data_IF_179975530381
#
_entry.id   IF_179975530381
#
_cell.length_a   1.000
_cell.length_b   1.000
_cell.length_c   1.000
_cell.angle_alpha   90.00
_cell.angle_beta   90.00
_cell.angle_gamma   90.00
#
_symmetry.space_group_name_H-M   'P 1'
#
loop_
_entity.id
_entity.type
_entity.pdbx_description
1 polymer ?
#
# COMPACT_ATOMS: atom_id res chain seq x y z
N UNK A 1 -44.39 -6.34 23.65
CA UNK A 1 -43.32 -6.28 22.57
C UNK A 1 -43.83 -5.43 21.31
N UNK A 2 -42.97 -4.04 21.85
CA UNK A 2 -43.51 -3.07 20.32
C UNK A 2 -42.88 -1.96 20.70
N UNK A 3 -41.46 -1.66 20.77
CA UNK A 3 -40.82 -0.32 20.37
C UNK A 3 -39.33 -0.27 20.17
N UNK A 4 -38.57 -1.16 21.45
CA UNK A 4 -37.37 -1.74 20.51
C UNK A 4 -37.00 -1.77 19.10
N UNK A 5 -38.21 -2.55 18.46
CA UNK A 5 -37.62 -3.44 17.41
C UNK A 5 -38.10 -2.09 16.23
N UNK A 6 -38.49 -0.87 16.42
CA UNK A 6 -38.62 0.23 15.19
C UNK A 6 -37.21 1.32 15.71
N UNK A 7 -36.47 0.59 16.29
CA UNK A 7 -35.13 2.14 16.11
C UNK A 7 -34.13 0.99 15.01
N UNK A 8 -34.07 0.13 14.78
CA UNK A 8 -33.10 -1.12 14.19
C UNK A 8 -33.53 -0.80 12.49
N UNK A 9 -34.25 -0.29 12.46
CA UNK A 9 -34.65 0.14 10.85
C UNK A 9 -34.19 1.71 10.47
N UNK A 10 -34.01 2.41 11.21
CA UNK A 10 -33.58 4.08 10.94
C UNK A 10 -31.71 3.84 10.81
N UNK A 11 -31.20 3.86 9.82
CA UNK A 11 -30.21 4.04 9.57
C UNK A 11 -29.89 5.35 10.10
N UNK A 12 -28.94 5.51 10.74
CA UNK A 12 -29.13 6.80 11.41
C UNK A 12 -28.64 8.07 10.40
N UNK A 13 -30.01 9.05 10.02
CA UNK A 13 -29.74 9.76 8.71
C UNK A 13 -28.59 10.87 9.28
N UNK A 14 -28.46 11.14 10.48
CA UNK A 14 -27.29 11.84 11.04
C UNK A 14 -26.05 11.36 10.74
N UNK A 15 -25.67 10.78 10.29
CA UNK A 15 -23.94 10.36 9.22
C UNK A 15 -23.49 11.31 8.97
N UNK A 16 -22.69 12.21 9.52
CA UNK A 16 -21.92 13.20 8.58
C UNK A 16 -21.72 13.14 7.21
N UNK A 17 -21.71 13.92 6.32
CA UNK A 17 -21.39 13.74 5.06
C UNK A 17 -20.13 13.86 5.26
N UNK A 18 -19.59 12.54 5.33
CA UNK A 18 -18.34 12.12 5.98
C UNK A 18 -16.75 12.50 4.79
N UNK A 19 -17.32 12.67 3.45
CA UNK A 19 -16.81 13.53 2.42
C UNK A 19 -15.09 14.54 2.76
N UNK A 20 -15.57 15.19 4.19
CA UNK A 20 -14.53 15.71 4.96
C UNK A 20 -14.15 14.98 5.86
N UNK A 21 -14.26 13.70 6.47
CA UNK A 21 -13.50 13.37 7.58
C UNK A 21 -12.27 13.49 8.01
N UNK A 22 -11.41 13.89 9.08
CA UNK A 22 -10.35 14.18 8.84
C UNK A 22 -9.53 13.19 9.43
N UNK A 23 -8.82 12.62 8.52
CA UNK A 23 -8.02 10.67 8.56
C UNK A 23 -7.44 11.17 9.81
N UNK A 24 -7.38 10.17 10.54
CA UNK A 24 -6.30 9.71 11.83
C UNK A 24 -5.86 7.85 11.74
N UNK A 25 -4.95 8.16 12.24
CA UNK A 25 -4.25 6.30 12.51
C UNK A 25 -3.81 6.92 14.08
N UNK A 26 -3.62 5.51 14.27
CA UNK A 26 -2.92 5.08 15.33
C UNK A 26 -1.73 5.11 16.08
N UNK A 27 -0.93 6.31 16.47
CA UNK A 27 0.24 6.73 16.47
C UNK A 27 1.33 5.29 16.88
N UNK A 28 0.62 4.47 17.68
CA UNK A 28 1.63 3.58 18.25
C UNK A 28 2.02 2.58 17.27
N UNK A 29 1.14 1.98 16.47
CA UNK A 29 1.17 1.00 15.41
C UNK A 29 1.90 1.07 14.20
N UNK A 30 2.26 2.40 13.86
CA UNK A 30 3.33 3.27 12.74
C UNK A 30 4.59 2.57 12.70
N UNK A 31 5.20 2.40 13.56
CA UNK A 31 6.67 2.34 14.11
C UNK A 31 7.05 0.43 13.94
N UNK A 32 6.00 -0.24 14.73
CA UNK A 32 6.54 -1.80 15.18
C UNK A 32 5.33 -2.69 13.96
N UNK A 33 5.96 -3.94 13.70
CA UNK A 33 5.41 -5.17 12.74
C UNK A 33 3.79 -5.36 13.60
N UNK A 34 3.04 -4.80 13.46
CA UNK A 34 1.85 -4.89 13.25
C UNK A 34 1.11 -5.88 12.87
N UNK A 35 1.26 -5.65 11.41
CA UNK A 35 0.32 -6.29 10.16
C UNK A 35 1.62 -6.95 9.08
N UNK A 36 0.78 -7.78 8.31
CA UNK A 36 1.90 -8.51 7.38
C UNK A 36 1.54 -7.28 6.45
N UNK A 37 2.92 -7.21 5.72
CA UNK A 37 3.07 -6.07 4.44
C UNK A 37 2.73 -6.88 3.09
N UNK A 38 2.19 -8.21 3.24
CA UNK A 38 2.13 -8.82 1.91
C UNK A 38 0.60 -9.07 1.37
N UNK A 39 0.02 -8.93 0.34
CA UNK A 39 -1.23 -9.04 -0.25
C UNK A 39 -1.46 -10.53 0.24
N UNK A 40 -0.49 -11.49 0.11
CA UNK A 40 -0.85 -12.78 0.15
C UNK A 40 -0.62 -13.14 1.79
N UNK A 41 -1.63 -14.28 1.70
CA UNK A 41 -1.96 -14.67 3.34
C UNK A 41 -0.76 -15.17 3.74
N UNK A 42 -0.52 -15.15 5.22
CA UNK A 42 0.81 -14.92 5.57
C UNK A 42 0.18 -15.66 7.19
N UNK A 43 1.11 -17.02 7.28
CA UNK A 43 0.63 -17.69 8.60
C UNK A 43 1.82 -17.99 9.76
N UNK A 44 3.28 -18.04 9.06
CA UNK A 44 3.96 -17.53 9.99
C UNK A 44 3.97 -15.98 10.73
N UNK A 45 3.91 -16.12 11.87
CA UNK A 45 3.44 -15.11 13.26
C UNK A 45 4.89 -13.87 12.99
N UNK A 46 4.75 -12.72 13.73
CA UNK A 46 5.41 -11.77 13.51
C UNK A 46 6.15 -12.04 15.07
N UNK A 47 7.05 -11.68 14.87
CA UNK A 47 8.10 -11.67 16.33
C UNK A 47 8.61 -10.61 16.50
N UNK A 48 8.78 -9.38 17.10
CA UNK A 48 9.48 -8.42 17.31
C UNK A 48 9.82 -8.31 18.86
N UNK A 49 11.08 -7.96 19.46
CA UNK A 49 11.37 -7.32 20.20
C UNK A 49 12.53 -5.96 19.80
N UNK A 50 12.02 -4.78 20.56
CA UNK A 50 12.69 -3.51 20.67
C UNK A 50 14.21 -3.72 20.92
N UNK A 51 14.87 -2.58 20.03
CA UNK A 51 16.76 -3.17 20.27
C UNK A 51 17.14 -1.88 21.68
N UNK A 52 16.41 -2.20 22.37
CA UNK A 52 16.19 -1.72 23.77
C UNK A 52 15.69 -3.19 24.64
N UNK A 53 14.80 -3.80 24.43
CA UNK A 53 14.55 -5.22 24.77
C UNK A 53 13.28 -4.76 24.90
N UNK A 54 12.70 -3.87 25.87
CA UNK A 54 11.66 -3.20 26.18
C UNK A 54 10.16 -3.54 25.80
N UNK A 55 9.98 -3.79 24.73
CA UNK A 55 8.75 -3.51 23.83
C UNK A 55 8.76 -4.89 22.93
N UNK A 56 8.02 -5.54 23.52
CA UNK A 56 7.45 -6.70 22.62
C UNK A 56 6.60 -6.98 22.15
N UNK A 57 6.34 -7.49 20.40
CA UNK A 57 5.23 -7.72 19.70
C UNK A 57 5.16 -8.81 19.42
N UNK A 58 4.38 -9.74 19.35
CA UNK A 58 3.64 -11.01 19.03
C UNK A 58 2.50 -10.70 18.24
N UNK A 59 2.23 -11.11 17.06
CA UNK A 59 1.08 -11.38 15.92
C UNK A 59 0.93 -13.03 15.34
N UNK A 60 0.06 -13.78 15.75
CA UNK A 60 -0.57 -14.68 15.64
C UNK A 60 -1.36 -14.93 14.85
N UNK A 61 -1.22 -15.62 13.91
CA UNK A 61 -2.53 -15.88 12.65
C UNK A 61 -3.41 -16.80 12.92
N UNK A 62 -4.10 -16.76 12.10
CA UNK A 62 -5.72 -17.91 12.53
C UNK A 62 -5.69 -18.30 11.08
N UNK A 63 -5.81 -20.02 11.33
CA UNK A 63 -4.80 -21.08 9.55
C UNK A 63 -6.24 -20.71 8.78
N UNK A 64 -7.29 -20.36 9.08
CA UNK A 64 -8.13 -20.17 8.15
C UNK A 64 -8.30 -18.69 7.24
N UNK A 65 -8.40 -17.48 7.82
CA UNK A 65 -7.78 -15.97 7.33
C UNK A 65 -6.60 -15.54 7.27
N UNK A 66 -5.23 -16.08 7.92
CA UNK A 66 -3.91 -15.85 8.15
C UNK A 66 -4.03 -14.50 9.01
N UNK A 67 -2.42 -14.20 8.91
CA UNK A 67 -2.46 -12.35 9.68
C UNK A 67 -2.92 -11.17 8.74
N UNK A 68 -3.63 -10.21 9.36
CA UNK A 68 -4.32 -9.26 9.45
C UNK A 68 -2.99 -8.24 8.19
N UNK A 69 -3.00 -7.62 7.45
CA UNK A 69 -2.17 -7.16 6.20
C UNK A 69 -2.54 -5.73 6.62
N UNK A 70 -1.40 -4.78 6.22
CA UNK A 70 -1.68 -3.81 6.14
C UNK A 70 -2.18 -2.61 5.31
N UNK A 71 -3.43 -3.72 4.28
CA UNK A 71 -4.32 -2.89 3.80
C UNK A 71 -5.84 -3.24 5.00
N UNK A 72 -5.48 -3.88 5.40
CA UNK A 72 -7.04 -4.14 6.57
C UNK A 72 -6.76 -3.19 7.56
N UNK A 73 -5.48 -2.41 7.95
CA UNK A 73 -5.33 -1.41 8.54
C UNK A 73 -6.69 0.20 8.36
N UNK A 74 -6.53 0.11 6.54
CA UNK A 74 -7.24 1.21 6.23
C UNK A 74 -8.45 1.01 7.14
N UNK A 75 -9.67 0.05 7.27
CA UNK A 75 -10.65 -0.12 8.23
C UNK A 75 -10.16 0.13 9.16
N UNK A 76 -9.40 0.43 10.23
CA UNK A 76 -9.21 0.88 11.66
C UNK A 76 -9.05 2.16 11.06
N UNK A 77 -8.11 2.58 10.25
CA UNK A 77 -8.08 4.31 10.23
C UNK A 77 -9.11 4.84 9.94
N UNK A 78 -9.81 4.00 9.67
CA UNK A 78 -11.42 4.93 9.31
C UNK A 78 -12.08 4.91 10.48
N UNK A 79 -12.18 3.89 11.51
CA UNK A 79 -12.72 3.68 12.50
C UNK A 79 -12.18 4.40 13.55
N UNK A 80 -10.89 4.48 13.73
CA UNK A 80 -9.84 5.73 14.46
C UNK A 80 -10.65 7.16 14.16
N UNK A 81 -10.90 7.62 12.83
CA UNK A 81 -11.32 8.91 12.20
C UNK A 81 -12.43 9.07 12.97
N UNK A 82 -13.54 8.35 12.34
CA UNK A 82 -14.67 8.53 13.50
C UNK A 82 -14.93 8.09 14.92
N UNK A 83 -14.14 7.98 15.71
CA UNK A 83 -14.05 7.74 16.68
C UNK A 83 -13.33 9.39 17.22
N UNK A 84 -12.27 9.83 16.92
CA UNK A 84 -11.88 11.27 16.96
C UNK A 84 -12.73 12.03 16.45
N UNK A 85 -13.98 12.24 15.57
CA UNK A 85 -15.11 12.84 15.40
C UNK A 85 -15.80 12.49 15.79
N UNK A 86 -15.90 11.76 17.05
CA UNK A 86 -17.02 11.99 18.16
C UNK A 86 -16.57 13.03 19.32
N UNK A 87 -15.39 12.57 19.54
CA UNK A 87 -14.31 13.31 20.41
C UNK A 87 -14.55 14.90 20.22
N UNK A 88 -14.07 15.14 18.70
CA UNK A 88 -14.31 16.47 18.52
C UNK A 88 -15.63 16.81 18.64
N UNK A 89 -16.91 16.49 18.08
CA UNK A 89 -17.81 16.89 18.58
C UNK A 89 -18.68 16.88 19.99
N UNK A 90 -17.54 16.58 21.09
CA UNK A 90 -18.17 16.30 22.68
C UNK A 90 -19.36 15.49 23.02
N UNK A 91 -19.31 14.70 21.93
CA UNK A 91 -19.96 13.34 22.37
C UNK A 91 -19.79 12.82 23.82
N UNK A 92 -20.32 13.25 24.68
CA UNK A 92 -20.04 12.44 26.28
C UNK A 92 -19.79 11.12 26.41
N UNK A 93 -20.38 10.12 26.08
CA UNK A 93 -20.39 8.83 25.61
C UNK A 93 -19.55 8.02 24.28
N UNK A 94 -18.28 7.88 24.28
CA UNK A 94 -18.09 7.69 22.49
C UNK A 94 -18.44 6.24 22.37
N UNK A 95 -19.08 6.00 21.43
CA UNK A 95 -19.42 4.01 21.10
C UNK A 95 -18.31 3.68 20.97
N UNK A 96 -18.03 2.57 21.65
CA UNK A 96 -16.72 1.28 21.30
C UNK A 96 -17.02 0.75 19.78
N UNK A 97 -18.18 0.48 19.78
CA UNK A 97 -19.34 0.08 18.55
C UNK A 97 -19.67 1.27 17.48
N UNK A 98 -19.03 1.21 16.62
CA UNK A 98 -19.06 1.94 15.03
C UNK A 98 -20.53 1.57 14.47
N UNK A 99 -21.30 2.63 14.09
CA UNK A 99 -22.22 2.09 13.09
C UNK A 99 -22.00 2.59 11.52
N UNK A 100 -21.75 2.05 10.77
CA UNK A 100 -20.82 2.30 9.78
C UNK A 100 -21.97 1.97 8.30
N UNK A 101 -22.22 3.02 7.42
CA UNK A 101 -22.44 2.71 5.99
C UNK A 101 -21.32 2.19 5.08
N UNK A 102 -21.03 1.00 4.92
CA UNK A 102 -19.73 0.39 3.53
C UNK A 102 -19.48 1.06 2.73
N UNK A 103 -20.32 1.86 1.85
CA UNK A 103 -20.31 2.31 0.65
C UNK A 103 -19.18 3.53 0.93
N UNK A 104 -20.12 4.29 2.04
CA UNK A 104 -19.21 5.70 2.51
C UNK A 104 -17.77 5.37 2.95
N UNK A 105 -17.73 4.47 3.91
CA UNK A 105 -16.20 3.73 4.18
C UNK A 105 -15.41 3.57 2.91
N UNK A 106 -15.99 2.61 2.24
CA UNK A 106 -15.05 2.36 0.59
C UNK A 106 -14.42 3.39 -0.04
N UNK A 107 -15.20 4.29 -0.41
CA UNK A 107 -15.34 6.30 -0.80
C UNK A 107 -14.16 6.45 -0.48
N UNK A 108 -14.42 6.64 1.27
CA UNK A 108 -13.60 7.63 1.90
C UNK A 108 -12.37 6.80 1.95
N UNK A 109 -11.66 5.63 1.86
CA UNK A 109 -10.78 4.37 1.93
C UNK A 109 -10.03 4.70 0.25
N UNK A 110 -10.84 5.60 -1.05
CA UNK A 110 -10.65 5.12 -2.18
C UNK A 110 -10.73 3.80 -2.65
N UNK A 111 -11.12 3.13 -2.19
CA UNK A 111 -11.98 1.40 -2.95
C UNK A 111 -12.79 1.72 -3.84
N UNK A 112 -13.03 0.11 -4.21
CA UNK A 112 -14.03 0.28 -5.39
C UNK A 112 -15.16 -0.29 -4.49
N UNK A 113 -16.83 0.11 -5.12
CA UNK A 113 -17.50 0.39 -4.23
C UNK A 113 -18.45 -1.10 -4.70
N UNK A 114 -18.22 -1.60 -5.78
CA UNK A 114 -18.59 -3.10 -6.47
C UNK A 114 -19.11 -4.21 -5.62
N UNK A 115 -19.83 -5.48 -5.65
CA UNK A 115 -19.85 -6.54 -4.77
C UNK A 115 -18.63 -7.29 -4.82
N UNK A 116 -17.72 -7.00 -5.24
CA UNK A 116 -16.62 -7.89 -4.70
C UNK A 116 -15.40 -7.14 -3.30
N UNK A 117 -15.93 -5.81 -3.76
CA UNK A 117 -15.56 -5.13 -2.46
C UNK A 117 -16.29 -5.35 -1.09
N UNK A 118 -17.17 -5.68 -1.24
CA UNK A 118 -17.76 -6.05 -0.17
C UNK A 118 -17.71 -7.19 0.72
N UNK A 119 -17.13 -8.52 -0.58
CA UNK A 119 -16.38 -9.30 0.04
C UNK A 119 -15.18 -9.55 0.44
N UNK A 120 -14.17 -8.27 -0.07
CA UNK A 120 -13.08 -8.34 0.21
C UNK A 120 -13.22 -7.94 1.53
N UNK A 121 -14.02 -6.38 1.91
CA UNK A 121 -14.83 -5.93 3.23
C UNK A 121 -14.72 -7.05 4.26
N UNK A 122 -15.31 -8.38 3.84
CA UNK A 122 -16.26 -8.76 4.98
C UNK A 122 -14.93 -9.95 5.14
N UNK A 123 -14.22 -10.30 4.20
CA UNK A 123 -13.03 -11.19 4.54
C UNK A 123 -11.89 -10.34 5.32
N UNK A 124 -11.98 -8.95 5.01
CA UNK A 124 -10.82 -7.67 5.76
C UNK A 124 -11.58 -8.03 7.15
N UNK A 125 -12.76 -7.91 7.69
CA UNK A 125 -13.20 -7.59 9.05
C UNK A 125 -12.80 -8.90 9.81
N UNK A 126 -13.11 -10.15 9.02
CA UNK A 126 -12.47 -11.36 9.50
C UNK A 126 -10.85 -11.71 10.04
N UNK A 127 -10.02 -11.10 8.73
CA UNK A 127 -8.90 -11.10 9.29
C UNK A 127 -8.49 -10.36 10.30
N UNK A 128 -9.27 -9.22 10.59
CA UNK A 128 -9.00 -8.25 12.08
C UNK A 128 -9.57 -8.77 13.25
N UNK A 129 -10.34 -9.25 12.95
CA UNK A 129 -11.28 -10.16 14.35
C UNK A 129 -10.59 -11.59 14.61
N UNK A 130 -9.78 -12.57 13.54
CA UNK A 130 -8.95 -13.67 14.18
C UNK A 130 -7.82 -13.08 13.94
N UNK A 131 -6.90 -12.15 13.96
CA UNK A 131 -5.42 -12.06 13.98
C UNK A 131 -5.06 -11.14 15.33
N UNK A 132 -4.82 -12.64 16.63
CA UNK A 132 -4.45 -12.52 17.64
C UNK A 132 -2.77 -11.47 17.95
N UNK A 133 -2.94 -10.25 18.49
CA UNK A 133 -1.80 -9.18 19.08
C UNK A 133 -1.17 -9.84 20.57
N UNK A 134 -0.34 -10.14 20.71
CA UNK A 134 0.16 -9.98 22.12
C UNK A 134 1.79 -8.85 22.56
N UNK A 135 1.50 -7.98 23.57
CA UNK A 135 2.31 -6.89 23.42
C UNK A 135 2.13 -6.56 25.03
N UNK A 136 3.87 -5.71 25.17
CA UNK A 136 3.15 -5.58 26.76
C UNK A 136 3.46 -3.75 26.61
N UNK A 137 2.62 -3.49 25.25
CA UNK A 137 2.76 -1.87 25.08
C UNK A 137 1.91 -1.14 25.94
N UNK A 138 1.97 -0.15 26.54
CA UNK A 138 0.85 0.36 27.59
C UNK A 138 1.05 -0.29 29.08
N UNK A 139 1.51 -1.34 28.87
CA UNK A 139 0.86 -1.82 30.36
C UNK A 139 2.41 -2.40 31.04
N UNK A 140 3.96 -2.18 30.27
CA UNK A 140 5.24 -2.15 30.97
C UNK A 140 5.38 -3.44 31.31
N UNK A 141 6.62 -3.86 31.16
CA UNK A 141 7.59 -5.29 31.40
C UNK A 141 6.88 -6.58 32.53
N UNK A 142 5.66 -6.01 33.34
CA UNK A 142 4.87 -6.79 34.47
C UNK A 142 3.54 -7.32 33.64
N UNK A 143 3.56 -6.58 32.34
CA UNK A 143 2.26 -7.22 32.30
C UNK A 143 1.74 -7.77 30.45
N UNK A 144 1.54 -8.84 29.81
CA UNK A 144 1.13 -8.43 28.44
C UNK A 144 -0.28 -8.15 28.46
N UNK A 145 -0.70 -7.64 27.20
CA UNK A 145 -1.93 -7.93 27.10
C UNK A 145 -1.91 -8.45 25.44
N UNK A 146 -3.13 -9.07 25.51
CA UNK A 146 -3.75 -10.28 24.70
C UNK A 146 -4.68 -9.33 24.12
N UNK A 147 -5.14 -9.08 22.51
CA UNK A 147 -6.10 -8.36 21.97
C UNK A 147 -6.59 -9.06 20.81
N UNK A 148 -7.02 -9.01 19.99
CA UNK A 148 -7.98 -8.88 18.60
C UNK A 148 -8.42 -7.41 18.03
N UNK A 149 -8.14 -7.25 16.88
CA UNK A 149 -8.30 -5.54 16.23
C UNK A 149 -9.95 -5.04 16.31
N UNK A 150 -10.66 -5.98 16.46
CA UNK A 150 -12.09 -5.59 16.30
C UNK A 150 -12.66 -7.35 17.52
N UNK A 151 -13.55 -6.68 18.21
CA UNK A 151 -14.06 -7.84 18.91
C UNK A 151 -15.45 -8.96 17.69
N UNK A 152 -16.20 -7.75 17.39
CA UNK A 152 -17.05 -8.20 16.73
C UNK A 152 -17.47 -7.32 15.78
N UNK A 153 -18.36 -7.82 14.46
CA UNK A 153 -18.44 -7.41 13.35
C UNK A 153 -20.35 -8.32 13.17
N UNK A 154 -20.78 -7.37 12.64
CA UNK A 154 -22.41 -7.86 11.97
C UNK A 154 -22.18 -6.60 11.00
N UNK A 155 -23.11 -7.06 9.91
CA UNK A 155 -23.57 -6.41 8.35
C UNK A 155 -25.11 -6.70 8.63
N UNK A 156 -25.91 -5.44 8.09
CA UNK A 156 -27.43 -4.46 8.20
C UNK A 156 -27.90 -5.22 6.73
N UNK A 157 -28.64 -6.33 6.24
CA UNK A 157 -28.56 -6.81 5.37
C UNK A 157 -30.81 -6.09 5.00
N UNK A 158 -30.65 -5.90 3.48
CA UNK A 158 -31.95 -5.79 3.15
C UNK A 158 -32.81 -7.02 2.58
N UNK A 159 -33.83 -6.88 2.35
CA UNK A 159 -34.54 -8.11 1.67
C UNK A 159 -34.27 -8.50 0.80
N UNK A 160 -33.34 -8.01 0.10
CA UNK A 160 -32.34 -8.19 -1.77
C UNK A 160 -31.06 -9.03 -1.09
N UNK A 161 -31.00 -8.90 0.66
CA UNK A 161 -29.72 -9.32 0.35
C UNK A 161 -28.59 -8.41 0.37
N UNK A 162 -28.75 -7.17 0.17
CA UNK A 162 -27.67 -6.14 -0.13
C UNK A 162 -27.48 -5.13 1.42
N UNK A 163 -25.70 -5.22 1.85
CA UNK A 163 -25.58 -4.82 2.74
C UNK A 163 -25.72 -3.10 2.54
N UNK A 164 -26.72 -2.98 4.02
CA UNK A 164 -27.03 -1.37 3.93
C UNK A 164 -26.36 -0.30 4.79
N UNK A 165 -25.94 -1.22 6.25
CA UNK A 165 -25.11 -0.76 7.13
C UNK A 165 -24.38 -2.12 7.85
N UNK A 166 -23.10 -1.88 8.63
CA UNK A 166 -22.59 -2.61 9.16
C UNK A 166 -22.23 -1.75 11.05
N UNK A 167 -22.21 -2.85 11.87
CA UNK A 167 -21.61 -2.29 13.40
C UNK A 167 -20.31 -3.18 13.67
N UNK A 168 -18.83 -2.17 13.60
CA UNK A 168 -18.09 -3.09 13.97
C UNK A 168 -17.86 -2.41 15.68
N UNK A 169 -17.85 -3.21 16.41
CA UNK A 169 -17.48 -3.50 17.74
C UNK A 169 -15.45 -3.25 17.86
N UNK A 170 -15.17 -2.06 17.85
CA UNK A 170 -13.58 -2.00 18.34
C UNK A 170 -12.98 -2.85 19.81
N UNK A 171 -11.79 -3.76 19.71
CA UNK A 171 -11.00 -4.15 20.68
C UNK A 171 -10.90 -2.98 21.86
N UNK A 172 -10.79 -2.93 22.72
CA UNK A 172 -10.46 -2.59 23.78
C UNK A 172 -8.98 -1.54 23.99
N UNK A 173 -8.07 -2.43 23.96
CA UNK A 173 -7.13 -1.93 22.99
C UNK A 173 -6.66 -1.01 22.53
N UNK A 174 -7.56 -1.33 21.62
CA UNK A 174 -7.43 -0.37 20.03
C UNK A 174 -7.98 1.02 20.67
N UNK A 175 -9.42 1.16 20.91
CA UNK A 175 -10.32 1.98 21.43
C UNK A 175 -9.82 2.92 22.45
N UNK A 176 -9.18 2.30 23.22
CA UNK A 176 -7.76 3.54 24.29
C UNK A 176 -6.98 3.96 23.85
N UNK A 177 -6.49 3.29 22.54
CA UNK A 177 -5.25 3.73 22.25
C UNK A 177 -5.97 5.07 21.59
N UNK A 178 -6.89 5.16 20.64
CA UNK A 178 -7.33 5.63 19.87
C UNK A 178 -7.37 7.69 20.60
N UNK A 179 -8.26 7.36 21.71
CA UNK A 179 -9.09 8.44 22.91
C UNK A 179 -7.90 8.86 23.52
N UNK A 180 -6.68 7.90 23.61
CA UNK A 180 -5.44 8.67 24.93
C UNK A 180 -5.04 9.73 23.90
N UNK A 181 -4.87 10.69 24.89
CA UNK A 181 -3.43 12.32 24.18
C UNK A 181 -2.82 11.58 23.34
N UNK A 182 -2.72 12.35 22.40
CA UNK A 182 -1.34 12.26 21.48
C UNK A 182 -1.58 10.78 21.40
N UNK A 183 -2.17 10.30 21.04
CA UNK A 183 -2.63 8.37 20.47
C UNK A 183 -2.64 8.19 19.51
N UNK A 184 -3.20 9.26 18.42
CA UNK A 184 -3.17 9.71 17.00
C UNK A 184 -2.74 10.30 16.15
N UNK A 185 -2.31 10.50 14.90
CA UNK A 185 -1.51 11.69 14.37
C UNK A 185 -2.75 11.95 12.89
N UNK A 186 -2.61 12.42 12.32
CA UNK A 186 -3.05 12.79 11.32
C UNK A 186 -2.68 12.23 9.86
N UNK A 187 -3.21 11.68 8.81
CA UNK A 187 -3.10 11.25 7.80
C UNK A 187 -3.59 11.59 6.56
N UNK A 188 -2.79 11.94 5.19
CA UNK A 188 -2.82 12.51 3.99
C UNK A 188 -3.77 11.31 3.12
N UNK A 189 -4.95 12.09 2.76
CA UNK A 189 -5.66 11.29 2.11
C UNK A 189 -5.30 10.40 0.90
N UNK A 190 -3.90 10.94 0.07
CA UNK A 190 -3.55 10.40 -0.59
C UNK A 190 -2.33 8.99 -0.13
N UNK A 191 -2.54 9.05 1.13
CA UNK A 191 -2.49 7.44 2.03
C UNK A 191 -3.01 6.31 1.18
N UNK A 192 -4.12 6.47 0.69
CA UNK A 192 -4.71 5.20 0.43
C UNK A 192 -4.88 4.94 -0.80
N UNK A 193 -3.98 5.90 -1.86
CA UNK A 193 -3.15 5.44 -3.49
C UNK A 193 -2.41 5.37 -3.54
N UNK A 194 -1.57 4.85 -2.48
CA UNK A 194 -0.10 3.85 -2.42
C UNK A 194 -0.90 2.00 -2.84
N UNK A 195 0.00 2.00 -3.40
CA UNK A 195 -0.77 0.32 -3.87
C UNK A 195 0.42 -1.27 -3.34
N UNK A 196 1.82 -0.72 -2.79
CA UNK A 196 2.81 -1.03 -2.14
C UNK A 196 2.54 -1.42 -0.72
N UNK A 197 2.34 -2.46 -0.50
CA UNK A 197 2.91 -2.77 1.61
C UNK A 197 4.01 -2.09 2.29
N UNK A 198 4.83 -2.17 1.28
CA UNK A 198 6.56 -1.29 2.01
C UNK A 198 6.12 0.28 1.80
N UNK A 199 5.55 0.71 0.92
CA UNK A 199 5.50 2.00 0.67
C UNK A 199 4.50 2.39 1.64
N UNK A 200 3.34 1.80 1.93
CA UNK A 200 2.37 2.55 3.16
C UNK A 200 2.88 1.86 4.25
N UNK A 201 3.48 0.94 4.37
CA UNK A 201 4.74 1.19 6.00
C UNK A 201 5.53 2.08 6.02
N UNK A 202 5.95 2.23 4.71
CA UNK A 202 7.25 3.39 5.06
C UNK A 202 6.45 4.69 5.64
N UNK A 203 5.30 5.31 4.62
CA UNK A 203 5.01 6.45 5.06
C UNK A 203 4.07 6.75 6.28
N UNK A 204 3.82 5.27 7.10
CA UNK A 204 3.65 5.95 8.63
C UNK A 204 4.69 5.93 9.39
N UNK A 205 5.90 5.36 9.16
CA UNK A 205 7.01 5.56 9.70
C UNK A 205 7.74 6.91 9.34
N UNK A 206 7.30 7.20 8.47
CA UNK A 206 8.05 9.14 8.00
C UNK A 206 6.79 10.17 9.24
N UNK A 207 5.38 9.46 8.86
CA UNK A 207 4.59 10.47 9.35
C UNK A 207 4.68 10.36 11.17
N UNK A 208 5.42 9.27 12.06
CA UNK A 208 5.71 8.64 13.07
C UNK A 208 6.94 9.63 13.54
N UNK A 209 7.93 9.79 12.60
CA UNK A 209 9.20 10.12 13.17
C UNK A 209 9.92 12.08 12.57
N UNK A 210 9.69 11.50 11.29
CA UNK A 210 9.81 12.79 10.31
C UNK A 210 8.78 13.67 10.38
N UNK A 211 7.46 13.53 10.79
CA UNK A 211 6.28 14.26 11.06
C UNK A 211 6.19 16.04 11.24
N UNK A 212 7.35 15.86 12.30
CA UNK A 212 7.30 16.48 13.88
C UNK A 212 8.94 16.90 13.84
N UNK A 213 10.24 16.11 13.24
CA UNK A 213 11.55 16.25 13.37
C UNK A 213 12.26 17.64 12.44
N UNK A 214 11.60 18.80 12.01
CA UNK A 214 11.93 19.58 11.49
C UNK A 214 12.80 19.16 10.08
N UNK A 215 13.79 20.58 9.77
CA UNK A 215 14.13 20.31 8.29
C UNK A 215 15.18 19.50 8.24
N UNK A 216 15.68 18.81 9.63
CA UNK A 216 16.84 17.66 9.29
C UNK A 216 15.62 16.37 9.14
N UNK A 217 14.78 16.32 9.28
CA UNK A 217 13.61 14.49 9.37
C UNK A 217 14.61 13.58 10.41
N UNK A 218 14.15 12.67 10.00
CA UNK A 218 14.75 11.57 10.78
C UNK A 218 15.83 10.24 9.78
N UNK A 219 16.76 10.05 10.00
CA UNK A 219 17.08 8.51 9.49
C UNK A 219 16.95 7.20 10.40
N UNK A 220 17.14 6.43 9.86
CA UNK A 220 17.34 5.07 11.01
C UNK A 220 18.00 4.11 9.88
N UNK A 221 19.33 3.14 10.37
CA UNK A 221 19.96 2.25 9.61
C UNK A 221 19.15 0.89 8.75
N UNK A 222 19.13 1.01 7.59
CA UNK A 222 18.32 -0.24 7.40
C UNK A 222 18.07 -1.91 8.12
N UNK A 223 19.22 -1.78 8.54
CA UNK A 223 18.69 -3.40 9.21
C UNK A 223 17.95 -2.90 10.47
N UNK A 224 17.50 -2.05 10.70
CA UNK A 224 16.36 -1.66 12.22
C UNK A 224 15.61 -1.40 11.35
N UNK A 225 15.46 -0.69 10.20
CA UNK A 225 14.25 -0.85 9.54
C UNK A 225 13.92 -2.07 9.51
N UNK A 226 14.15 -2.97 8.47
CA UNK A 226 13.82 -4.34 8.24
C UNK A 226 13.45 -4.89 9.91
N UNK A 227 13.43 -4.80 10.51
CA UNK A 227 13.10 -5.56 12.13
C UNK A 227 11.98 -4.78 12.48
N UNK A 228 11.97 -3.38 12.28
CA UNK A 228 10.54 -2.93 12.21
C UNK A 228 9.59 -3.05 11.34
N UNK A 229 10.29 -3.49 10.05
CA UNK A 229 8.85 -3.69 9.31
C UNK A 229 8.33 -5.06 8.97
N UNK A 230 8.67 -6.13 10.50
CA UNK A 230 8.08 -7.47 10.18
C UNK A 230 8.36 -8.34 9.06
N UNK A 231 8.95 -7.88 8.07
CA UNK A 231 8.77 -8.33 6.55
C UNK A 231 9.26 -9.42 6.34
N UNK A 232 8.24 -10.30 5.33
CA UNK A 232 9.14 -11.49 5.08
C UNK A 232 10.27 -11.29 3.83
N UNK A 233 10.72 -12.44 4.08
CA UNK A 233 12.06 -12.27 2.64
C UNK A 233 13.39 -12.32 3.23
N UNK A 234 14.12 -12.07 2.26
CA UNK A 234 15.92 -12.07 2.81
C UNK A 234 15.98 -10.44 2.50
N UNK A 235 17.10 -9.81 3.59
CA UNK A 235 17.11 -8.84 3.94
C UNK A 235 17.65 -8.07 2.81
N UNK A 236 18.30 -8.69 1.28
CA UNK A 236 18.69 -7.92 0.74
C UNK A 236 17.98 -7.58 -0.56
N UNK A 237 17.12 -8.64 -0.42
CA UNK A 237 16.04 -8.39 -1.23
C UNK A 237 15.14 -6.96 -0.80
N UNK A 238 14.78 -6.78 0.68
CA UNK A 238 13.98 -5.87 1.49
C UNK A 238 14.98 -4.96 1.67
N UNK A 239 16.38 -4.22 1.28
CA UNK A 239 17.24 -3.35 0.62
C UNK A 239 16.83 -2.82 -0.72
N UNK A 240 16.79 -3.78 -1.81
CA UNK A 240 16.52 -3.35 -2.84
C UNK A 240 14.91 -2.75 -3.29
N UNK A 241 14.14 -3.19 -2.54
CA UNK A 241 12.60 -2.81 -2.69
C UNK A 241 12.68 -1.39 -1.83
N UNK A 242 13.08 -1.12 -1.20
CA UNK A 242 12.86 0.24 -0.59
C UNK A 242 13.90 1.19 -1.44
N UNK A 243 15.06 0.78 -1.34
CA UNK A 243 15.69 1.63 -2.74
C UNK A 243 15.26 1.69 -3.88
N UNK A 244 13.81 1.22 -4.44
CA UNK A 244 13.26 1.59 -5.37
C UNK A 244 12.35 2.52 -4.83
N UNK A 245 11.24 1.86 -3.87
CA UNK A 245 10.51 3.37 -2.97
C UNK A 245 11.47 4.59 -2.68
N UNK A 246 12.32 5.22 -2.12
CA UNK A 246 13.26 5.94 -2.05
C UNK A 246 13.84 6.36 -3.74
N UNK A 247 13.88 5.56 -4.35
CA UNK A 247 13.99 6.38 -6.02
C UNK A 247 12.88 6.61 -6.59
N UNK A 248 11.68 6.33 -5.96
CA UNK A 248 10.41 6.90 -6.88
C UNK A 248 9.99 7.93 -6.20
N UNK A 249 10.08 7.68 -4.83
CA UNK A 249 10.20 8.96 -3.71
C UNK A 249 8.42 9.81 -4.00
N UNK A 250 7.60 8.90 -3.85
CA UNK A 250 6.67 9.25 -4.58
C UNK A 250 5.39 9.19 -2.84
N UNK A 251 6.12 9.30 -1.85
CA UNK A 251 5.15 9.21 -0.32
C UNK A 251 4.44 10.34 -0.38
N UNK A 252 3.46 10.55 0.11
CA UNK A 252 2.58 11.96 -0.11
C UNK A 252 3.18 12.54 1.32
N UNK A 253 3.25 14.28 1.19
CA UNK A 253 4.32 14.92 1.91
C UNK A 253 5.88 14.49 2.72
N UNK A 254 6.04 12.90 1.89
CA UNK A 254 7.26 13.12 2.52
C UNK A 254 8.51 12.77 1.31
N UNK A 255 9.84 12.94 1.88
CA UNK A 255 10.74 12.99 0.75
C UNK A 255 11.47 11.68 1.01
N UNK A 256 12.21 10.59 0.85
CA UNK A 256 12.79 9.65 1.25
C UNK A 256 14.15 9.49 0.41
N UNK A 257 15.82 9.85 1.12
CA UNK A 257 16.60 9.72 0.83
C UNK A 257 17.51 8.49 1.10
N UNK A 258 18.19 7.49 0.47
CA UNK A 258 19.44 6.71 1.10
C UNK A 258 20.88 7.34 1.20
N UNK A 259 21.34 7.46 2.75
CA UNK A 259 22.24 7.88 2.51
C UNK A 259 23.54 7.01 2.61
N UNK A 260 24.40 6.58 1.81
CA UNK A 260 25.91 5.81 2.15
C UNK A 260 26.63 5.94 2.73
N UNK A 261 27.26 5.11 3.62
CA UNK A 261 28.14 5.64 4.71
C UNK A 261 29.15 4.23 4.42
N UNK A 262 30.49 4.86 4.42
CA UNK A 262 31.80 4.30 4.36
C UNK A 262 31.67 2.90 4.90
N UNK A 263 31.76 1.85 4.05
CA UNK A 263 31.99 0.23 5.17
C UNK A 263 31.35 0.12 6.32
N UNK A 264 30.07 0.85 6.13
CA UNK A 264 28.41 0.97 6.77
C UNK A 264 27.08 0.30 5.93
N UNK A 265 26.38 -0.34 6.70
CA UNK A 265 24.44 -0.11 6.24
C UNK A 265 23.77 0.87 6.10
N UNK A 266 23.51 0.98 4.97
CA UNK A 266 22.77 2.39 4.58
C UNK A 266 21.56 3.50 5.51
N UNK A 267 21.75 4.44 5.45
CA UNK A 267 20.87 5.49 6.21
C UNK A 267 19.51 5.26 5.26
N UNK A 268 18.54 5.24 5.71
CA UNK A 268 16.96 5.86 5.18
C UNK A 268 16.78 7.14 5.85
N UNK A 269 16.86 8.28 5.06
CA UNK A 269 16.31 9.61 5.78
C UNK A 269 15.41 9.63 5.03
N UNK A 270 14.02 10.41 6.03
CA UNK A 270 12.64 10.50 5.78
C UNK A 270 12.78 12.54 6.43
N UNK A 271 12.15 12.84 5.06
CA UNK A 271 12.19 14.55 5.52
C UNK A 271 10.91 14.67 4.86
N UNK A 272 9.77 15.68 6.19
CA UNK A 272 8.57 16.13 5.33
C UNK A 272 8.34 17.00 4.30
N UNK A 273 7.82 17.23 2.99
CA UNK A 273 7.90 18.09 2.01
C UNK A 273 7.36 19.48 2.82
N UNK A 274 8.00 20.47 1.97
CA UNK A 274 7.55 21.98 2.35
C UNK A 274 6.34 22.13 2.10
N UNK A 275 5.38 22.66 2.44
CA UNK A 275 4.31 23.27 1.47
C UNK A 275 4.30 23.85 -0.15
N UNK A 276 4.34 23.19 -0.76
CA UNK A 276 4.73 23.35 -2.06
C UNK A 276 5.59 22.65 -2.96
N UNK A 277 6.14 21.64 -2.21
CA UNK A 277 6.82 20.50 -3.44
C UNK A 277 5.79 19.51 -3.73
N UNK A 278 5.43 19.72 -4.79
CA UNK A 278 4.75 18.56 -5.58
C UNK A 278 5.48 17.41 -5.83
N UNK A 279 4.76 15.92 -5.61
CA UNK A 279 5.48 15.10 -6.11
C UNK A 279 5.73 15.03 -7.29
N UNK A 280 7.24 14.30 -7.46
CA UNK A 280 7.73 13.85 -8.70
C UNK A 280 7.23 13.05 -9.38
N UNK A 281 6.13 13.81 -10.60
CA UNK A 281 5.55 13.06 -11.61
C UNK A 281 6.12 12.17 -12.39
N UNK A 282 5.82 10.69 -11.96
CA UNK A 282 6.33 9.52 -12.55
C UNK A 282 5.30 9.29 -13.62
N UNK A 283 5.90 9.59 -14.98
CA UNK A 283 4.78 9.86 -16.24
C UNK A 283 3.93 7.92 -16.26
N UNK A 284 2.73 8.57 -16.22
CA UNK A 284 1.80 7.82 -16.75
C UNK A 284 1.16 8.04 -18.01
N UNK A 285 1.79 7.75 -19.04
CA UNK A 285 1.05 7.93 -20.06
C UNK A 285 -0.05 7.54 -20.52
N UNK A 286 -1.67 8.12 -19.69
CA UNK A 286 -2.77 8.50 -20.06
C UNK A 286 -2.76 9.21 -21.44
N UNK A 287 -3.28 8.22 -22.07
CA UNK A 287 -3.90 8.71 -24.11
C UNK A 287 -5.14 9.18 -23.59
N UNK A 288 -5.24 10.41 -23.66
CA UNK A 288 -6.38 11.52 -24.31
C UNK A 288 -5.91 11.76 -25.58
N UNK A 289 -6.10 11.14 -26.40
CA UNK A 289 -6.47 11.94 -27.82
C UNK A 289 -7.10 13.05 -27.70
N UNK A 290 -6.92 14.08 -28.34
CA UNK A 290 -8.38 15.39 -28.65
C UNK A 290 -7.11 16.03 -29.95
N UNK A 291 -7.99 16.23 -30.69
CA UNK A 291 -7.66 17.06 -31.93
C UNK A 291 -7.64 18.40 -31.62
N UNK A 292 -6.62 19.10 -32.12
CA UNK A 292 -6.79 20.71 -33.24
C UNK A 292 -5.26 21.25 -32.73
N UNK A 293 -4.51 21.81 -33.39
CA UNK A 293 -4.91 22.62 -34.97
C UNK A 293 -3.33 23.56 -34.87
N UNK A 294 -2.74 24.20 -35.57
CA UNK A 294 -1.71 25.09 -36.28
C UNK A 294 -2.04 26.35 -35.80
N UNK A 295 -0.96 26.96 -35.18
CA UNK A 295 -0.81 28.44 -35.83
C UNK A 295 1.27 28.15 -35.38
N UNK A 296 1.60 29.13 -36.79
CA UNK A 296 3.04 29.53 -36.62
C UNK A 296 3.49 30.63 -36.05
N UNK A 297 4.51 30.87 -35.94
CA UNK A 297 5.59 31.66 -36.37
C UNK A 297 7.37 32.15 -35.39
N UNK A 298 7.92 31.69 -35.72
CA UNK A 298 10.04 32.03 -35.24
C UNK A 298 9.37 33.32 -34.30
N UNK A 299 10.19 33.14 -33.19
CA UNK A 299 11.60 32.45 -32.70
C UNK A 299 11.86 33.49 -31.42
N UNK A 300 13.30 33.25 -30.82
CA UNK A 300 14.39 32.43 -31.62
C UNK A 300 15.48 32.15 -30.47
N UNK A 301 16.82 31.59 -30.67
CA UNK A 301 17.97 31.60 -30.03
C UNK A 301 18.46 30.90 -28.34
N UNK A 302 19.45 30.11 -28.34
CA UNK A 302 19.88 30.24 -26.71
C UNK A 302 19.46 29.10 -26.15
N UNK A 303 20.07 27.99 -25.22
CA UNK A 303 21.10 27.51 -25.59
C UNK A 303 21.39 25.35 -25.29
N UNK A 304 22.01 24.77 -26.11
CA UNK A 304 21.47 23.69 -25.79
C UNK A 304 23.01 22.59 -25.10
N UNK A 305 22.63 21.98 -23.99
CA UNK A 305 23.55 21.33 -23.24
C UNK A 305 22.62 20.05 -23.77
N UNK A 306 23.56 19.19 -24.16
CA UNK A 306 23.43 17.79 -24.84
C UNK A 306 23.10 16.92 -23.40
N UNK A 307 22.58 16.41 -23.66
CA UNK A 307 21.97 14.68 -22.55
C UNK A 307 22.14 13.78 -23.59
N UNK A 308 23.33 13.07 -23.06
CA UNK A 308 23.41 11.89 -23.93
C UNK A 308 22.49 10.29 -24.10
N UNK A 309 21.46 10.14 -25.07
CA UNK A 309 20.76 9.10 -24.58
C UNK A 309 20.98 7.33 -24.45
N UNK A 310 20.81 7.06 -23.58
CA UNK A 310 20.79 5.41 -23.21
C UNK A 310 20.47 4.91 -24.52
N UNK A 311 21.57 4.00 -24.57
CA UNK A 311 21.19 3.14 -26.15
C UNK A 311 20.05 2.01 -25.81
N UNK A 312 19.66 1.95 -26.72
CA UNK A 312 17.93 1.19 -26.71
C UNK A 312 17.89 -0.38 -26.40
N UNK A 313 17.90 -0.98 -25.92
CA UNK A 313 17.93 -2.39 -25.31
C UNK A 313 18.02 -3.47 -26.18
N UNK A 314 18.79 -3.92 -26.65
CA UNK A 314 19.71 -4.85 -27.83
C UNK A 314 18.71 -6.06 -27.20
N UNK A 315 18.50 -6.97 -27.86
CA UNK A 315 17.67 -8.41 -27.70
C UNK A 315 19.23 -9.45 -27.02
N UNK A 316 18.75 -9.85 -25.60
CA UNK A 316 19.64 -10.37 -25.47
C UNK A 316 19.94 -12.09 -25.85
N UNK A 317 20.74 -12.75 -25.58
CA UNK A 317 21.46 -13.89 -25.82
C UNK A 317 20.63 -15.22 -24.99
N UNK A 318 20.57 -14.63 -24.05
CA UNK A 318 19.81 -15.78 -23.04
C UNK A 318 18.37 -15.93 -22.83
N UNK A 319 18.02 -16.50 -21.69
CA UNK A 319 16.63 -16.71 -21.47
C UNK A 319 15.59 -15.80 -21.02
N UNK A 320 14.53 -15.49 -21.83
CA UNK A 320 13.86 -13.65 -22.04
C UNK A 320 13.27 -13.38 -20.71
N UNK A 321 12.26 -14.62 -20.23
CA UNK A 321 11.67 -14.40 -19.00
C UNK A 321 11.41 -13.39 -18.04
N UNK A 322 12.69 -12.60 -17.53
CA UNK A 322 12.98 -11.97 -16.39
C UNK A 322 14.02 -10.75 -17.65
N UNK A 323 13.76 -10.46 -18.55
CA UNK A 323 14.14 -9.52 -19.59
C UNK A 323 12.27 -8.15 -20.06
N UNK A 324 13.04 -7.34 -20.47
CA UNK A 324 12.00 -6.52 -21.17
C UNK A 324 11.09 -7.25 -22.28
N UNK A 325 11.92 -8.02 -23.34
CA UNK A 325 11.39 -8.98 -24.19
C UNK A 325 10.56 -10.47 -23.53
N UNK A 326 10.70 -10.42 -21.96
CA UNK A 326 9.84 -11.45 -21.41
C UNK A 326 8.64 -10.85 -21.13
N UNK A 327 8.53 -9.28 -21.05
CA UNK A 327 7.64 -8.96 -20.24
C UNK A 327 6.69 -8.65 -22.03
N UNK A 328 7.07 -8.39 -22.79
CA UNK A 328 6.57 -8.16 -24.44
C UNK A 328 6.02 -9.51 -24.83
N UNK A 329 6.63 -10.79 -24.38
CA UNK A 329 6.59 -12.36 -24.77
C UNK A 329 4.65 -12.57 -24.13
N UNK A 330 4.95 -11.79 -23.17
CA UNK A 330 3.98 -12.43 -21.72
C UNK A 330 2.71 -11.40 -22.05
N UNK A 331 3.07 -10.22 -22.86
CA UNK A 331 1.79 -9.48 -23.13
C UNK A 331 1.32 -9.98 -24.80
N UNK A 332 2.36 -10.54 -25.87
CA UNK A 332 1.71 -10.55 -26.88
C UNK A 332 1.92 -12.23 -27.58
N UNK A 333 2.04 -13.19 -26.73
CA UNK A 333 1.95 -14.44 -27.13
C UNK A 333 0.35 -14.87 -26.93
N UNK A 334 0.12 -15.46 -27.54
CA UNK A 334 -1.24 -16.36 -27.10
C UNK A 334 -1.60 -17.57 -26.14
N UNK A 335 -2.23 -17.35 -25.61
CA UNK A 335 -2.69 -18.55 -24.32
C UNK A 335 -2.86 -19.99 -24.76
N UNK A 336 -2.50 -21.23 -24.36
CA UNK A 336 -1.57 -21.23 -23.47
C UNK A 336 -0.47 -20.79 -23.99
N UNK A 337 0.59 -19.56 -23.23
CA UNK A 337 1.97 -19.35 -23.76
C UNK A 337 2.79 -20.41 -23.36
N UNK A 338 3.57 -20.35 -24.82
CA UNK A 338 4.95 -21.01 -25.37
C UNK A 338 5.72 -20.93 -24.13
N UNK A 339 6.95 -22.32 -24.18
CA UNK A 339 8.26 -21.41 -23.35
C UNK A 339 8.26 -20.28 -23.77
N UNK A 340 9.18 -19.43 -23.07
CA UNK A 340 9.93 -18.49 -23.27
C UNK A 340 11.48 -18.29 -23.89
N UNK A 341 11.59 -19.38 -23.01
CA UNK A 341 13.50 -19.72 -23.72
C UNK A 341 12.98 -20.44 -25.41
N UNK A 342 12.36 -21.24 -25.78
CA UNK A 342 12.24 -21.84 -27.29
C UNK A 342 11.46 -20.61 -27.82
N UNK A 343 11.10 -19.53 -27.12
CA UNK A 343 10.30 -18.25 -28.09
C UNK A 343 11.31 -17.40 -28.18
N UNK A 344 12.38 -17.49 -27.88
CA UNK A 344 13.78 -16.85 -27.38
C UNK A 344 14.66 -16.92 -29.06
N UNK A 345 14.72 -18.02 -29.01
CA UNK A 345 15.51 -19.32 -29.89
C UNK A 345 14.93 -19.15 -31.24
N UNK A 346 12.99 -19.01 -31.43
CA UNK A 346 12.87 -18.87 -32.53
C UNK A 346 12.86 -17.78 -33.12
N UNK A 347 12.98 -16.63 -32.29
CA UNK A 347 12.93 -15.18 -32.88
C UNK A 347 14.68 -14.99 -32.97
N UNK A 348 15.45 -15.44 -32.38
CA UNK A 348 17.24 -15.26 -32.85
C UNK A 348 17.16 -16.01 -34.54
N UNK A 349 16.75 -17.17 -34.60
CA UNK A 349 16.21 -18.32 -35.78
C UNK A 349 15.90 -17.19 -36.84
N UNK A 350 14.85 -16.61 -36.71
CA UNK A 350 14.23 -15.24 -37.59
C UNK A 350 14.93 -13.74 -38.00
N UNK A 351 15.43 -13.62 -36.85
CA UNK A 351 16.64 -12.09 -36.85
C UNK A 351 17.80 -12.68 -37.81
N UNK A 352 18.38 -14.13 -37.50
CA UNK A 352 19.70 -14.21 -38.74
C UNK A 352 19.07 -14.66 -39.63
N UNK A 353 17.51 -14.94 -40.85
CA UNK A 353 17.18 -15.38 -41.69
C UNK A 353 16.83 -13.96 -42.40
N UNK A 354 16.67 -12.63 -41.55
CA UNK A 354 16.03 -11.70 -42.28
C UNK A 354 17.10 -10.59 -41.64
N UNK A 355 18.21 -11.11 -41.79
CA UNK A 355 19.37 -9.77 -41.31
C UNK A 355 19.31 -8.65 -40.45
N UNK A 356 18.31 -9.76 -39.30
CA UNK A 356 18.18 -7.78 -37.99
C UNK A 356 19.57 -8.12 -36.86
N UNK A 357 19.95 -6.47 -37.01
CA UNK A 357 20.80 -6.63 -35.76
C UNK A 357 19.99 -6.55 -34.32
N UNK A 358 20.98 -7.27 -33.60
CA UNK A 358 19.96 -7.11 -31.69
C UNK A 358 19.48 -6.07 -31.59
N UNK A 359 20.78 -5.05 -31.63
CA UNK A 359 20.33 -3.76 -31.26
C UNK A 359 19.57 -2.15 -32.58
N UNK A 360 19.11 -3.34 -33.27
CA UNK A 360 18.50 -2.62 -34.04
C UNK A 360 16.98 -1.65 -33.19
N UNK A 361 16.73 -0.82 -33.41
CA UNK A 361 15.80 0.44 -32.79
C UNK A 361 14.82 0.09 -32.18
N UNK A 362 14.36 -0.56 -33.94
CA UNK A 362 12.99 -1.62 -33.37
C UNK A 362 12.46 -2.52 -33.15
N UNK A 363 13.79 -3.18 -32.69
CA UNK A 363 13.60 -4.31 -31.97
C UNK A 363 12.68 -4.94 -31.45
N UNK A 364 12.06 -4.59 -30.42
CA UNK A 364 11.24 -4.76 -29.46
C UNK A 364 9.87 -4.70 -30.45
N UNK A 365 9.70 -4.23 -31.01
CA UNK A 365 8.39 -4.08 -32.20
C UNK A 365 8.56 -4.89 -33.17
N UNK A 366 9.75 -5.64 -33.42
CA UNK A 366 9.66 -6.82 -34.08
C UNK A 366 9.62 -8.00 -33.42
N UNK A 367 9.69 -7.92 -32.63
CA UNK A 367 9.60 -8.67 -31.66
C UNK A 367 8.27 -9.40 -31.00
N UNK A 368 6.88 -8.12 -30.73
CA UNK A 368 5.87 -8.33 -30.27
C UNK A 368 5.42 -8.42 -31.64
N UNK A 369 5.71 -8.50 -32.70
CA UNK A 369 5.10 -8.42 -33.80
C UNK A 369 5.56 -10.09 -34.20
N UNK A 370 6.40 -10.63 -33.89
CA UNK A 370 6.65 -12.23 -33.92
C UNK A 370 6.08 -13.28 -32.98
N UNK A 371 5.76 -12.49 -31.90
CA UNK A 371 5.05 -13.08 -30.39
C UNK A 371 4.00 -13.44 -31.03
N UNK A 372 2.67 -12.48 -31.52
CA UNK A 372 1.66 -12.00 -32.20
C UNK A 372 1.09 -13.24 -33.12
N UNK A 373 1.79 -13.44 -33.69
CA UNK A 373 2.14 -14.39 -35.05
C UNK A 373 2.57 -16.14 -34.09
N UNK A 374 2.93 -16.37 -33.34
CA UNK A 374 3.16 -17.37 -32.69
C UNK A 374 2.13 -18.23 -32.17
N UNK A 375 2.31 -19.89 -32.63
CA UNK A 375 1.16 -20.57 -32.17
C UNK A 375 0.80 -20.75 -30.97
N UNK A 376 -0.05 -20.97 -30.32
CA UNK A 376 -0.43 -21.40 -28.84
C UNK A 376 0.42 -22.89 -28.61
N UNK A 377 0.91 -22.82 -27.02
CA UNK A 377 0.91 -24.53 -26.83
C UNK A 377 0.37 -25.33 -27.06
N UNK A 378 0.34 -26.11 -27.40
CA UNK A 378 -0.29 -27.49 -27.22
C UNK A 378 -0.17 -28.94 -26.18
#
# INVERSE_FOLDING_TARGET
>A
MSKEQREDRQVDLFLPQLTTLPLRDQRETMERPFFSLSKRKRLKPIDYVSPDGKVTVHVSANSEYGLATIYDLDILIYCASVLIEHKRRGTNDIPQTLHIVPHDMLKTLKRDVGGRAYDLLSNTLDRLQSTTVKTNIRSGDAVETTFSWIDSHSQIRDRKGSIRGMRITLAKWFYDGVLMEGGVLAIDPAYFSLTGGRERWLYRVARKHAGGAGPDGFAITMPTLFEKSGAEGDYRRFKFEIAKIAKEDALPGFALKIEARNGAEPMLRMVKRSKGEELPVSGTTARSGTSQSTTEATGDDQTTATAVPSPPPAFPEGHIAYTAFGSIARASLPSPQRDHGLVADDFRAFMRQRDIARDAPNIAQIFATFCSKQRAAS
#
